data_IF_508959101999
#
_entry.id   IF_508959101999
#
_cell.length_a   1.000
_cell.length_b   1.000
_cell.length_c   1.000
_cell.angle_alpha   90.00
_cell.angle_beta   90.00
_cell.angle_gamma   90.00
#
_symmetry.space_group_name_H-M   'P 1'
#
loop_
_entity.id
_entity.type
_entity.pdbx_description
1 polymer ?
#
# COMPACT_ATOMS: atom_id res chain seq x y z
N UNK A 1 -14.27 -64.66 -4.57
CA UNK A 1 -14.18 -63.74 -5.68
C UNK A 1 -14.92 -62.69 -5.74
N UNK A 2 -16.37 -62.62 -6.22
CA UNK A 2 -17.58 -62.05 -5.98
C UNK A 2 -17.60 -60.64 -5.22
N UNK A 3 -16.85 -61.11 -3.73
CA UNK A 3 -16.63 -59.77 -2.48
C UNK A 3 -15.47 -58.76 -3.28
N UNK A 4 -14.88 -58.91 -3.67
CA UNK A 4 -13.57 -58.15 -4.22
C UNK A 4 -14.23 -57.06 -4.85
N UNK A 5 -14.30 -57.61 -5.96
CA UNK A 5 -15.69 -56.44 -7.29
C UNK A 5 -16.28 -56.22 -6.35
N UNK A 6 -17.04 -56.30 -5.63
CA UNK A 6 -17.98 -55.06 -5.03
C UNK A 6 -17.42 -53.98 -4.22
N UNK A 7 -16.43 -54.55 -3.36
CA UNK A 7 -15.93 -53.66 -2.72
C UNK A 7 -14.80 -52.85 -3.56
N UNK A 8 -14.30 -53.24 -4.89
CA UNK A 8 -13.63 -51.91 -5.40
C UNK A 8 -14.65 -51.26 -6.71
N UNK A 9 -15.84 -51.64 -6.58
CA UNK A 9 -16.96 -50.56 -7.36
C UNK A 9 -17.11 -49.58 -6.05
N UNK A 10 -17.68 -49.68 -5.14
CA UNK A 10 -17.88 -49.23 -3.48
C UNK A 10 -16.69 -47.92 -3.91
N UNK A 11 -15.47 -48.49 -3.88
CA UNK A 11 -14.30 -47.37 -3.49
C UNK A 11 -14.13 -46.54 -4.59
N UNK A 12 -14.50 -46.76 -6.35
CA UNK A 12 -14.74 -45.98 -6.80
C UNK A 12 -15.74 -44.95 -7.09
N UNK A 13 -16.70 -45.47 -6.40
CA UNK A 13 -18.50 -44.59 -6.47
C UNK A 13 -17.97 -43.72 -5.31
N UNK A 14 -17.11 -44.37 -4.46
CA UNK A 14 -17.04 -43.28 -3.61
C UNK A 14 -15.97 -41.92 -3.90
N UNK A 15 -15.16 -42.40 -4.47
CA UNK A 15 -14.11 -41.53 -5.18
C UNK A 15 -14.68 -40.41 -6.42
N UNK A 16 -15.26 -41.51 -6.89
CA UNK A 16 -16.16 -40.14 -7.98
C UNK A 16 -17.15 -39.23 -7.45
N UNK A 17 -17.69 -39.41 -6.01
CA UNK A 17 -18.59 -38.42 -5.31
C UNK A 17 -17.75 -37.56 -4.81
N UNK A 18 -17.03 -37.89 -4.36
CA UNK A 18 -15.70 -36.94 -3.91
C UNK A 18 -15.27 -35.69 -4.85
N UNK A 19 -14.79 -36.40 -5.99
CA UNK A 19 -13.98 -35.57 -7.16
C UNK A 19 -15.61 -35.05 -7.79
N UNK A 20 -16.89 -35.16 -8.08
CA UNK A 20 -17.93 -34.41 -8.34
C UNK A 20 -18.47 -33.26 -7.37
N UNK A 21 -17.99 -33.41 -5.88
CA UNK A 21 -18.23 -32.69 -4.89
C UNK A 21 -17.32 -31.66 -4.84
N UNK A 22 -15.76 -32.05 -4.96
CA UNK A 22 -14.68 -31.08 -5.36
C UNK A 22 -14.94 -30.20 -6.01
N UNK A 23 -15.46 -30.56 -7.42
CA UNK A 23 -15.80 -29.83 -9.00
C UNK A 23 -17.26 -28.75 -8.33
N UNK A 24 -18.03 -29.57 -7.71
CA UNK A 24 -19.12 -28.42 -7.08
C UNK A 24 -18.73 -27.20 -6.73
N UNK A 25 -18.15 -27.41 -6.22
CA UNK A 25 -17.33 -26.43 -4.34
C UNK A 25 -16.53 -25.40 -5.40
N UNK A 26 -15.64 -25.76 -6.09
CA UNK A 26 -14.92 -24.72 -7.01
C UNK A 26 -15.49 -23.86 -7.94
N UNK A 27 -16.86 -24.77 -8.37
CA UNK A 27 -17.70 -23.88 -9.66
C UNK A 27 -18.70 -22.84 -8.62
N UNK A 28 -19.00 -23.00 -7.62
CA UNK A 28 -19.29 -22.28 -6.54
C UNK A 28 -18.77 -21.22 -6.27
N UNK A 29 -17.30 -21.45 -5.63
CA UNK A 29 -16.50 -20.29 -5.94
C UNK A 29 -16.31 -19.64 -6.50
N UNK A 30 -16.21 -19.82 -7.85
CA UNK A 30 -16.11 -19.05 -9.28
C UNK A 30 -17.56 -18.03 -9.62
N UNK A 31 -18.49 -18.55 -9.42
CA UNK A 31 -19.88 -18.00 -9.42
C UNK A 31 -20.10 -16.80 -8.27
N UNK A 32 -19.72 -17.35 -6.86
CA UNK A 32 -19.50 -15.86 -5.95
C UNK A 32 -18.34 -15.05 -6.34
N UNK A 33 -17.26 -15.38 -6.88
CA UNK A 33 -16.08 -14.62 -7.04
C UNK A 33 -17.15 -13.69 -8.28
N UNK A 34 -16.94 -14.23 -9.34
CA UNK A 34 -17.77 -13.06 -10.26
C UNK A 34 -18.99 -12.38 -9.88
N UNK A 35 -19.74 -12.94 -9.55
CA UNK A 35 -21.43 -11.92 -8.97
C UNK A 35 -20.84 -10.76 -7.85
N UNK A 36 -19.84 -11.40 -7.02
CA UNK A 36 -19.20 -10.40 -6.19
C UNK A 36 -19.00 -8.68 -6.95
N UNK A 37 -17.49 -9.69 -7.92
CA UNK A 37 -17.29 -8.47 -9.07
C UNK A 37 -18.37 -7.77 -9.84
N UNK A 38 -19.46 -8.44 -10.01
CA UNK A 38 -20.78 -8.00 -10.91
C UNK A 38 -21.42 -6.84 -9.91
N UNK A 39 -21.80 -7.24 -8.84
CA UNK A 39 -22.10 -6.10 -7.62
C UNK A 39 -21.85 -5.42 -7.20
N UNK A 40 -20.56 -5.98 -6.21
CA UNK A 40 -19.45 -4.61 -5.66
C UNK A 40 -19.11 -3.62 -6.35
N UNK A 41 -18.56 -4.21 -7.11
CA UNK A 41 -17.95 -2.83 -8.47
C UNK A 41 -18.78 -1.83 -8.96
N UNK A 42 -19.82 -1.53 -9.01
CA UNK A 42 -21.12 -0.32 -9.32
C UNK A 42 -20.89 0.39 -8.55
N UNK A 43 -21.27 -0.25 -7.08
CA UNK A 43 -22.25 0.26 -6.03
C UNK A 43 -20.56 0.94 -5.16
N UNK A 44 -19.29 0.03 -5.49
CA UNK A 44 -18.16 0.60 -5.27
C UNK A 44 -17.84 2.21 -5.90
N UNK A 45 -18.09 2.29 -6.94
CA UNK A 45 -17.64 3.46 -7.94
C UNK A 45 -18.76 4.53 -7.67
N UNK A 46 -19.92 4.07 -7.36
CA UNK A 46 -20.96 5.17 -7.31
C UNK A 46 -20.62 5.78 -5.78
N UNK A 47 -20.31 4.80 -4.71
CA UNK A 47 -19.56 5.45 -3.39
C UNK A 47 -18.34 6.22 -3.16
N UNK A 48 -17.86 6.30 -4.15
CA UNK A 48 -16.15 6.88 -4.09
C UNK A 48 -16.45 8.05 -5.11
N UNK A 49 -17.35 8.11 -5.97
CA UNK A 49 -18.10 9.68 -6.58
C UNK A 49 -18.95 10.58 -5.35
N UNK A 50 -19.95 9.79 -4.34
CA UNK A 50 -20.40 10.86 -3.58
C UNK A 50 -19.46 11.29 -2.44
N UNK A 51 -18.50 11.04 -2.10
CA UNK A 51 -17.40 11.84 -1.05
C UNK A 51 -16.69 12.46 -1.42
N UNK A 52 -16.68 13.20 -3.21
CA UNK A 52 -16.29 14.21 -3.36
C UNK A 52 -17.00 15.16 -3.92
N UNK A 53 -17.33 15.91 -2.49
CA UNK A 53 -17.89 17.30 -2.66
C UNK A 53 -16.94 18.31 -3.02
N UNK A 54 -17.73 19.36 -3.72
CA UNK A 54 -16.66 20.10 -4.35
C UNK A 54 -16.06 21.56 -3.24
N UNK A 55 -15.46 21.46 -2.46
CA UNK A 55 -15.11 22.27 -1.66
C UNK A 55 -13.66 22.64 -2.02
N UNK A 56 -12.84 21.92 -2.95
CA UNK A 56 -11.64 22.66 -3.71
C UNK A 56 -11.17 22.90 -4.74
N UNK A 57 -12.69 23.22 -5.26
CA UNK A 57 -12.57 24.17 -6.47
C UNK A 57 -12.11 26.02 -6.05
N UNK A 58 -11.19 26.67 -6.39
CA UNK A 58 -10.48 27.56 -7.14
C UNK A 58 -9.41 28.16 -6.19
N UNK A 59 -8.05 26.99 -5.71
CA UNK A 59 -6.89 28.05 -6.06
C UNK A 59 -5.94 27.21 -7.01
N UNK A 60 -6.16 27.71 -8.14
CA UNK A 60 -5.15 27.38 -9.19
C UNK A 60 -3.66 28.01 -8.08
N UNK A 61 -3.14 27.21 -8.13
CA UNK A 61 -1.76 27.71 -7.48
C UNK A 61 -0.87 28.18 -8.52
N UNK A 62 -0.40 29.09 -9.51
CA UNK A 62 0.57 29.61 -10.53
C UNK A 62 1.96 28.12 -9.50
N UNK A 63 1.95 27.60 -10.82
CA UNK A 63 3.27 26.96 -10.13
C UNK A 63 4.30 27.53 -10.47
N UNK A 64 4.89 28.30 -9.30
CA UNK A 64 6.94 28.58 -9.51
C UNK A 64 7.05 28.12 -8.11
N UNK A 65 8.03 27.46 -8.41
CA UNK A 65 8.56 26.89 -7.50
C UNK A 65 9.02 28.27 -6.06
N UNK A 66 8.86 29.24 -6.32
CA UNK A 66 8.95 30.77 -5.53
C UNK A 66 8.41 30.71 -4.66
N UNK A 67 7.08 30.63 -5.21
CA UNK A 67 5.65 30.87 -4.65
C UNK A 67 5.45 29.25 -3.74
N UNK A 68 5.65 28.40 -3.89
CA UNK A 68 6.09 27.17 -3.19
C UNK A 68 7.21 27.18 -1.81
N UNK A 69 8.23 27.73 -2.52
CA UNK A 69 9.10 28.27 -1.37
C UNK A 69 8.42 29.34 -0.39
N UNK A 70 7.69 29.91 -0.69
CA UNK A 70 7.24 31.28 0.31
C UNK A 70 5.89 30.33 1.34
N UNK A 71 5.03 29.15 0.65
CA UNK A 71 4.22 28.95 1.37
C UNK A 71 4.76 28.10 2.31
N UNK A 72 5.31 27.29 2.17
CA UNK A 72 6.75 26.45 2.57
C UNK A 72 6.96 26.83 4.18
N UNK A 73 7.94 28.30 3.64
CA UNK A 73 8.70 28.91 4.68
C UNK A 73 7.75 29.41 6.11
N UNK A 74 5.77 29.24 5.74
CA UNK A 74 4.85 29.60 6.51
C UNK A 74 5.32 28.49 7.68
N UNK A 75 4.68 27.24 7.07
CA UNK A 75 4.62 25.95 8.02
C UNK A 75 6.36 25.53 8.55
N UNK A 76 7.19 25.87 8.26
CA UNK A 76 8.88 25.66 8.50
C UNK A 76 8.62 26.66 10.21
N UNK A 77 9.55 25.72 11.15
CA UNK A 77 9.82 26.15 12.44
C UNK A 77 11.07 27.50 11.81
N UNK A 78 11.04 28.93 12.11
CA UNK A 78 11.43 29.64 11.71
C UNK A 78 13.14 29.23 12.30
N UNK A 79 13.17 28.54 12.67
CA UNK A 79 14.72 28.27 13.51
C UNK A 79 15.06 26.96 12.66
N UNK A 80 15.59 27.25 11.53
CA UNK A 80 16.20 25.90 11.00
C UNK A 80 16.52 25.29 12.14
N UNK A 81 16.20 24.17 11.93
CA UNK A 81 16.60 22.98 12.75
C UNK A 81 18.28 23.07 12.26
N UNK A 82 19.23 22.95 13.61
CA UNK A 82 20.64 23.19 12.80
C UNK A 82 20.78 21.43 13.05
N UNK A 83 20.33 21.01 11.81
CA UNK A 83 21.40 19.36 11.42
C UNK A 83 22.76 20.46 10.59
N UNK A 84 23.16 21.19 11.38
CA UNK A 84 24.56 20.78 10.97
C UNK A 84 24.94 19.72 11.04
N UNK A 85 26.04 19.16 9.90
CA UNK A 85 27.06 18.13 10.28
C UNK A 85 25.98 16.66 9.73
N UNK A 86 24.98 17.34 8.94
CA UNK A 86 24.51 16.24 8.07
C UNK A 86 25.33 16.48 6.10
N UNK A 87 25.86 15.68 5.79
CA UNK A 87 26.53 15.89 4.33
C UNK A 87 24.96 15.20 3.48
N UNK A 88 25.01 16.59 2.63
CA UNK A 88 23.75 16.63 2.25
C UNK A 88 24.75 15.44 0.09
N UNK A 89 24.38 14.66 0.22
CA UNK A 89 24.25 14.37 -1.26
C UNK A 89 23.75 14.64 -2.24
N UNK A 90 24.17 15.20 -3.35
CA UNK A 90 23.39 15.16 -4.35
C UNK A 90 22.65 14.65 -4.94
N UNK A 91 21.43 14.27 -5.25
CA UNK A 91 20.30 13.51 -5.74
C UNK A 91 21.35 12.74 -7.14
N UNK A 92 21.83 11.59 -7.36
CA UNK A 92 22.39 11.16 -8.27
C UNK A 92 21.21 10.90 -9.44
N UNK A 93 20.15 10.83 -9.44
CA UNK A 93 18.99 10.07 -10.70
C UNK A 93 17.60 10.84 -9.87
N UNK A 94 16.92 11.42 -10.60
CA UNK A 94 15.65 12.11 -9.96
C UNK A 94 14.68 10.90 -10.63
N UNK A 95 14.67 10.00 -11.20
CA UNK A 95 14.74 8.73 -11.44
C UNK A 95 14.05 8.05 -10.52
N UNK A 96 12.58 7.30 -10.14
CA UNK A 96 12.08 6.90 -8.98
C UNK A 96 11.60 5.43 -9.32
N UNK A 97 11.96 4.41 -8.95
CA UNK A 97 10.90 2.93 -9.22
C UNK A 97 9.55 3.07 -9.42
N UNK A 98 9.07 2.22 -10.35
CA UNK A 98 7.77 1.88 -10.22
C UNK A 98 6.81 1.29 -9.00
N UNK A 99 7.96 1.51 -8.07
CA UNK A 99 7.17 0.75 -6.83
C UNK A 99 6.52 1.29 -6.15
N UNK A 100 5.69 0.68 -5.22
CA UNK A 100 4.80 1.80 -3.95
C UNK A 100 5.13 0.96 -2.61
N UNK A 101 5.47 1.49 -1.57
CA UNK A 101 5.35 0.86 -0.57
C UNK A 101 4.35 1.26 0.35
N UNK A 102 3.73 0.51 1.42
CA UNK A 102 2.63 0.76 2.31
C UNK A 102 3.07 0.16 3.54
N UNK A 103 2.67 0.56 4.21
CA UNK A 103 3.10 0.29 5.66
C UNK A 103 1.76 0.04 7.22
N UNK A 104 2.30 -1.32 7.18
CA UNK A 104 1.15 -1.30 8.16
C UNK A 104 2.21 -2.41 9.46
N UNK A 105 1.86 -2.04 11.01
CA UNK A 105 2.42 -2.10 12.11
C UNK A 105 1.83 -2.49 12.98
N UNK A 106 2.18 -3.58 14.06
CA UNK A 106 1.85 -3.37 15.16
C UNK A 106 0.26 -4.21 15.77
N UNK A 107 -0.96 -4.19 14.91
CA UNK A 107 -2.40 -4.79 14.72
C UNK A 107 -2.29 -5.49 13.49
N UNK A 108 -3.40 -6.32 13.09
CA UNK A 108 -4.36 -6.95 12.00
C UNK A 108 -4.44 -6.03 11.31
N UNK A 109 -4.53 -6.20 10.17
CA UNK A 109 -4.58 -4.86 9.18
C UNK A 109 -6.40 -4.97 9.39
N UNK A 110 -6.99 -4.03 9.59
CA UNK A 110 -8.70 -3.60 8.94
C UNK A 110 -9.16 -3.32 7.81
N UNK A 111 -10.29 -4.34 7.66
CA UNK A 111 -10.41 -4.94 6.10
C UNK A 111 -10.62 -3.62 5.18
N UNK A 112 -11.33 -2.15 5.84
CA UNK A 112 -11.29 -1.12 4.91
C UNK A 112 -9.65 -0.83 4.35
N UNK A 113 -8.91 -0.99 5.21
CA UNK A 113 -7.82 -0.60 4.45
C UNK A 113 -6.51 -1.65 3.63
N UNK A 114 -7.09 -2.96 3.76
CA UNK A 114 -6.83 -3.94 2.71
C UNK A 114 -7.80 -3.37 1.20
N UNK A 115 -9.08 -3.41 1.34
CA UNK A 115 -9.73 -2.85 0.49
C UNK A 115 -9.05 -1.16 -0.43
N UNK A 116 -8.60 -0.79 0.09
CA UNK A 116 -7.60 0.52 -0.22
C UNK A 116 -6.32 0.09 -0.86
N UNK A 117 -5.88 -0.86 -0.15
CA UNK A 117 -4.82 -1.62 -0.75
C UNK A 117 -4.75 -2.43 -1.91
N UNK A 118 -5.46 -3.12 -2.13
CA UNK A 118 -6.31 -3.75 -3.15
C UNK A 118 -6.92 -2.44 -4.29
N UNK A 119 -7.80 -1.79 -4.50
CA UNK A 119 -8.07 -0.54 -5.20
C UNK A 119 -6.97 0.18 -5.86
N UNK A 120 -6.03 0.50 -4.67
CA UNK A 120 -4.65 0.91 -5.40
C UNK A 120 -3.62 -0.18 -6.55
N UNK A 121 -3.48 -1.22 -6.19
CA UNK A 121 -3.08 -2.26 -6.90
C UNK A 121 -4.27 -2.05 -8.00
N UNK A 122 -4.94 -2.68 -8.76
CA UNK A 122 -6.20 -2.49 -9.01
C UNK A 122 -6.00 -0.97 -10.25
N UNK A 123 -6.14 0.00 -9.97
CA UNK A 123 -5.82 1.33 -10.25
C UNK A 123 -4.52 1.54 -10.67
N UNK A 124 -3.31 0.97 -10.67
CA UNK A 124 -2.11 1.54 -10.72
C UNK A 124 -1.14 -0.09 -11.49
N UNK A 125 -1.39 -0.51 -12.64
CA UNK A 125 -1.20 -1.45 -13.29
C UNK A 125 0.20 -1.34 -13.69
N UNK A 126 0.98 -0.30 -14.00
CA UNK A 126 2.07 -0.29 -13.99
C UNK A 126 3.03 -0.01 -12.46
N UNK A 127 2.62 -0.23 -11.79
CA UNK A 127 3.04 0.30 -10.51
C UNK A 127 3.36 -1.55 -10.14
N UNK A 128 4.63 -1.84 -8.88
CA UNK A 128 4.57 -2.87 -8.56
C UNK A 128 3.99 -2.34 -6.81
N UNK A 129 3.58 -2.78 -6.30
CA UNK A 129 2.81 -2.54 -4.60
C UNK A 129 3.64 -3.86 -3.66
N UNK A 130 4.27 -3.20 -2.43
CA UNK A 130 5.02 -3.71 -1.41
C UNK A 130 4.59 -2.92 -0.10
N UNK A 131 3.48 -4.17 0.39
CA UNK A 131 2.85 -4.14 1.62
C UNK A 131 3.84 -4.68 3.02
N UNK A 132 4.47 -4.30 3.83
CA UNK A 132 5.47 -4.26 4.73
C UNK A 132 4.51 -4.05 5.71
N UNK A 133 4.89 -5.42 6.72
CA UNK A 133 4.34 -5.76 7.70
C UNK A 133 5.40 -6.29 8.74
N UNK A 134 4.75 -5.91 10.17
CA UNK A 134 5.39 -7.19 11.32
C UNK A 134 4.78 -8.24 11.98
N UNK A 135 5.55 -9.18 12.53
CA UNK A 135 4.18 -10.29 12.74
C UNK A 135 2.78 -10.27 12.82
N UNK A 136 2.85 -8.98 13.69
CA UNK A 136 1.53 -8.78 14.39
C UNK A 136 0.53 -8.89 13.73
N UNK A 137 0.41 -8.21 12.23
CA UNK A 137 -0.18 -7.67 11.32
C UNK A 137 -0.53 -8.52 9.81
N UNK A 138 0.24 -10.01 9.84
CA UNK A 138 0.18 -10.56 9.34
C UNK A 138 -1.50 -11.86 8.87
N UNK A 139 -2.29 -11.52 10.18
CA UNK A 139 -3.32 -12.11 10.04
C UNK A 139 -4.49 -12.38 8.94
N UNK A 140 -4.43 -11.15 8.13
CA UNK A 140 -5.52 -11.47 6.83
C UNK A 140 -4.47 -10.92 5.70
N UNK A 141 -3.30 -10.08 5.48
CA UNK A 141 -2.90 -9.37 4.90
C UNK A 141 -2.09 -10.79 3.73
N UNK A 142 -1.52 -12.10 4.62
CA UNK A 142 -0.88 -12.81 4.01
C UNK A 142 -1.69 -13.57 2.72
N UNK A 143 -3.23 -13.73 3.33
CA UNK A 143 -4.01 -14.46 2.00
C UNK A 143 -4.60 -13.78 0.76
N UNK A 144 -4.58 -11.93 0.96
CA UNK A 144 -4.57 -11.49 -0.18
C UNK A 144 -3.48 -11.60 -1.04
N UNK A 145 -2.22 -11.77 -0.07
CA UNK A 145 -1.19 -12.06 -1.54
C UNK A 145 -1.23 -12.65 -2.00
N UNK A 146 -1.55 -13.96 -1.49
CA UNK A 146 -1.77 -15.53 -2.30
C UNK A 146 -2.44 -15.87 -3.26
N UNK A 147 -3.60 -14.69 -2.94
CA UNK A 147 -4.55 -14.77 -3.74
C UNK A 147 -3.89 -14.23 -5.14
N UNK A 148 -3.45 -14.82 -6.16
CA UNK A 148 -3.04 -14.01 -7.28
C UNK A 148 -2.48 -12.77 -7.62
N UNK A 149 -1.98 -12.27 -7.21
CA UNK A 149 -1.26 -10.70 -7.47
C UNK A 149 -0.07 -10.66 -7.28
N UNK A 150 0.64 -11.11 -8.89
CA UNK A 150 2.18 -10.70 -8.93
C UNK A 150 2.69 -9.75 -8.66
N UNK A 151 1.89 -8.70 -8.94
CA UNK A 151 2.57 -7.36 -8.86
C UNK A 151 2.09 -6.66 -7.02
N UNK A 152 1.49 -7.61 -6.58
CA UNK A 152 1.93 -7.33 -5.08
C UNK A 152 1.84 -8.35 -4.15
N UNK A 153 3.27 -7.51 -3.58
CA UNK A 153 3.60 -8.61 -2.56
C UNK A 153 4.17 -7.85 -0.92
N UNK A 154 3.60 -8.76 -0.12
CA UNK A 154 4.25 -8.25 1.60
C UNK A 154 5.42 -9.20 1.85
N UNK A 155 5.80 -7.67 2.66
CA UNK A 155 7.21 -7.94 3.45
C UNK A 155 7.43 -7.60 4.84
N UNK A 156 8.65 -8.46 5.37
CA UNK A 156 8.24 -8.31 6.71
C UNK A 156 9.49 -7.39 7.44
N UNK A 157 8.98 -5.95 7.87
CA UNK A 157 9.88 -5.09 8.32
C UNK A 157 10.53 -5.45 9.00
N UNK A 158 10.68 -6.37 9.68
CA UNK A 158 11.70 -7.13 10.59
C UNK A 158 13.03 -7.20 9.49
N UNK A 159 12.86 -7.78 8.62
CA UNK A 159 13.89 -8.23 7.44
C UNK A 159 14.50 -6.87 6.83
N UNK A 160 14.22 -5.56 7.00
CA UNK A 160 15.06 -4.96 6.73
C UNK A 160 16.61 -4.44 7.32
N UNK A 161 17.60 -4.38 6.52
CA UNK A 161 18.60 -3.74 6.76
C UNK A 161 18.20 -2.11 7.27
N UNK A 162 18.46 -1.66 8.12
CA UNK A 162 18.08 -0.54 8.73
C UNK A 162 19.45 0.45 8.68
N UNK A 163 19.53 1.23 8.32
CA UNK A 163 20.18 2.63 8.67
C UNK A 163 20.58 2.91 9.97
N UNK A 164 19.80 3.16 10.16
CA UNK A 164 19.35 3.75 12.08
C UNK A 164 18.49 2.98 12.69
N UNK A 165 18.76 1.75 13.26
CA UNK A 165 18.75 0.46 13.59
C UNK A 165 18.12 0.80 15.29
N UNK A 166 18.91 1.94 15.84
CA UNK A 166 18.55 2.21 17.08
C UNK A 166 16.91 2.89 17.45
N UNK A 167 16.77 3.84 16.04
CA UNK A 167 15.86 4.84 16.48
C UNK A 167 14.52 4.00 16.17
N UNK A 168 14.46 3.14 15.36
CA UNK A 168 13.85 1.92 15.53
C UNK A 168 13.42 1.31 16.39
N UNK A 169 14.35 0.60 17.16
CA UNK A 169 14.45 -0.08 18.07
C UNK A 169 13.82 0.85 19.17
N UNK A 170 14.03 2.13 19.81
CA UNK A 170 13.57 3.18 20.81
C UNK A 170 12.31 2.88 20.33
N UNK A 171 11.68 3.51 18.59
CA UNK A 171 10.24 3.76 19.11
C UNK A 171 9.12 2.29 19.10
N UNK A 172 10.36 0.92 18.82
CA UNK A 172 9.46 -0.01 19.19
C UNK A 172 8.85 -0.45 20.93
N UNK A 173 10.34 0.01 21.52
CA UNK A 173 10.20 0.06 22.69
C UNK A 173 9.05 0.77 23.59
N UNK A 174 9.21 1.85 23.13
CA UNK A 174 8.63 2.84 23.79
C UNK A 174 7.06 3.00 22.91
N UNK A 175 6.80 2.01 22.29
CA UNK A 175 5.27 1.74 21.82
C UNK A 175 4.73 2.77 20.95
N UNK A 176 5.99 3.99 20.16
CA UNK A 176 5.63 4.90 19.74
C UNK A 176 5.07 4.94 18.16
N UNK A 177 3.55 4.48 18.21
CA UNK A 177 3.03 3.94 16.63
C UNK A 177 3.23 4.63 15.64
N UNK A 178 3.02 6.10 15.89
CA UNK A 178 3.16 6.57 14.33
C UNK A 178 4.49 7.04 14.41
N UNK A 179 5.47 7.55 14.75
CA UNK A 179 7.06 7.72 15.16
C UNK A 179 7.87 6.37 14.28
N UNK A 180 7.44 5.19 14.94
CA UNK A 180 7.68 3.90 14.31
C UNK A 180 7.61 4.23 12.44
N UNK A 181 5.99 4.54 12.05
CA UNK A 181 5.59 4.50 10.67
C UNK A 181 6.24 5.70 10.02
N UNK A 182 6.86 6.28 10.81
CA UNK A 182 7.42 7.51 10.18
C UNK A 182 8.44 7.27 9.75
N UNK A 183 9.81 6.80 10.73
CA UNK A 183 10.66 6.44 10.43
C UNK A 183 11.09 5.34 9.55
N UNK A 184 10.39 4.33 9.32
CA UNK A 184 9.79 3.01 8.26
C UNK A 184 9.96 3.80 7.30
N UNK A 185 9.30 4.40 6.61
CA UNK A 185 8.97 4.84 5.41
C UNK A 185 10.13 5.35 4.64
N UNK A 186 11.45 6.02 5.29
CA UNK A 186 12.24 6.39 4.95
C UNK A 186 13.16 5.43 5.04
N UNK A 187 13.30 4.68 6.04
CA UNK A 187 14.17 3.68 6.09
C UNK A 187 14.04 2.76 4.31
N UNK A 188 12.27 2.11 4.53
CA UNK A 188 12.11 1.74 2.87
C UNK A 188 12.73 2.56 1.87
N UNK A 189 11.84 3.66 1.53
CA UNK A 189 12.20 4.50 0.31
C UNK A 189 13.86 4.70 0.07
N UNK A 190 14.68 5.11 1.09
CA UNK A 190 15.80 5.08 0.80
C UNK A 190 16.61 3.95 0.64
N UNK A 191 16.11 2.61 1.26
CA UNK A 191 16.80 1.33 0.43
C UNK A 191 16.31 0.96 -1.12
N UNK A 192 15.00 1.37 -1.30
CA UNK A 192 14.28 0.58 -2.47
C UNK A 192 13.75 1.45 -3.48
N UNK A 193 14.09 3.01 -3.03
CA UNK A 193 12.92 3.62 -4.09
C UNK A 193 11.64 3.88 -3.95
N UNK A 194 11.05 4.42 -4.54
CA UNK A 194 9.80 4.42 -5.58
C UNK A 194 8.99 5.32 -4.57
N UNK A 195 7.58 4.76 -4.40
CA UNK A 195 6.68 6.12 -3.98
C UNK A 195 6.61 6.03 -2.47
N UNK A 196 6.38 6.26 -1.33
CA UNK A 196 5.67 5.44 -0.11
C UNK A 196 3.89 6.32 -0.25
N UNK A 197 3.07 5.59 0.58
CA UNK A 197 1.71 6.06 0.82
C UNK A 197 1.59 5.99 2.40
N UNK A 198 0.73 6.44 2.91
CA UNK A 198 -0.10 5.80 4.12
C UNK A 198 -1.23 4.99 3.71
N UNK A 199 -1.60 3.72 4.50
CA UNK A 199 -2.18 2.45 4.00
C UNK A 199 -4.23 2.98 3.65
N UNK A 200 -4.31 4.31 4.10
CA UNK A 200 -5.39 4.88 4.45
C UNK A 200 -5.98 5.67 2.86
N UNK A 201 -5.21 6.29 2.81
CA UNK A 201 -5.10 6.84 1.20
C UNK A 201 -5.78 5.83 0.21
N UNK A 202 -6.67 6.56 -0.72
CA UNK A 202 -7.37 5.80 -1.73
C UNK A 202 -6.87 6.31 -3.11
N UNK A 203 -6.87 5.56 -3.68
CA UNK A 203 -6.76 5.91 -5.26
C UNK A 203 -7.84 6.92 -5.73
N UNK A 204 -8.24 7.72 -6.44
CA UNK A 204 -9.10 8.08 -7.25
C UNK A 204 -8.87 8.25 -8.71
N UNK A 205 -7.64 8.16 -9.22
CA UNK A 205 -7.58 7.74 -10.68
C UNK A 205 -6.06 7.40 -10.87
N UNK A 206 -5.79 6.52 -11.67
CA UNK A 206 -4.45 5.88 -12.02
C UNK A 206 -3.37 6.78 -12.01
N UNK A 207 -2.26 6.82 -11.37
CA UNK A 207 -1.26 7.88 -11.56
C UNK A 207 -0.26 8.21 -12.48
N UNK A 208 -0.14 9.14 -12.89
CA UNK A 208 0.27 9.63 -14.06
C UNK A 208 1.79 8.90 -13.87
N UNK A 209 2.28 8.28 -15.32
CA UNK A 209 3.63 7.62 -15.10
C UNK A 209 4.53 8.57 -15.58
N UNK A 210 4.44 9.60 -16.33
CA UNK A 210 5.23 11.05 -16.59
C UNK A 210 5.36 11.86 -15.06
N UNK A 211 4.84 11.88 -14.69
CA UNK A 211 4.91 12.23 -13.23
C UNK A 211 5.41 12.03 -12.43
N UNK A 212 5.09 10.86 -12.04
CA UNK A 212 5.28 10.15 -10.54
C UNK A 212 6.03 8.64 -11.03
N UNK A 213 7.25 9.17 -11.98
CA UNK A 213 8.28 8.62 -12.24
C UNK A 213 9.73 9.60 -11.73
N UNK A 214 9.63 10.48 -11.51
CA UNK A 214 10.22 11.62 -10.67
C UNK A 214 10.25 12.01 -9.61
N UNK A 215 11.37 11.86 -8.82
CA UNK A 215 11.52 12.59 -7.41
C UNK A 215 10.64 13.52 -7.24
N UNK A 216 9.63 13.38 -5.76
CA UNK A 216 8.82 14.66 -5.49
C UNK A 216 8.07 14.01 -4.04
N UNK A 217 7.83 15.32 -3.66
CA UNK A 217 7.26 15.51 -2.32
C UNK A 217 6.30 15.72 -2.59
N UNK A 218 5.05 15.71 -1.67
CA UNK A 218 3.51 16.27 -2.06
C UNK A 218 3.72 17.37 -0.31
N UNK A 219 2.79 18.47 -1.01
CA UNK A 219 2.90 19.60 0.16
C UNK A 219 1.45 19.67 0.25
N UNK A 220 1.26 20.18 1.46
CA UNK A 220 -0.30 20.56 2.27
C UNK A 220 -0.17 21.92 2.14
N UNK A 221 -0.94 22.81 1.82
CA UNK A 221 -1.34 24.18 2.11
C UNK A 221 -2.14 24.03 3.43
N UNK A 222 -2.95 25.43 3.80
CA UNK A 222 -3.22 25.11 5.31
C UNK A 222 -4.29 23.94 6.02
N UNK A 223 -3.99 24.04 7.22
CA UNK A 223 -3.34 24.95 8.24
C UNK A 223 -1.97 24.65 8.36
N UNK A 224 -1.20 23.57 7.87
CA UNK A 224 -0.02 23.40 8.10
C UNK A 224 1.21 24.08 7.18
N UNK A 225 0.94 24.19 6.37
CA UNK A 225 2.12 24.81 4.58
C UNK A 225 3.25 24.15 4.83
N UNK A 226 3.20 22.95 5.07
CA UNK A 226 4.18 21.83 5.28
C UNK A 226 4.12 20.86 3.92
N UNK A 227 5.46 20.14 3.67
CA UNK A 227 6.10 18.92 3.57
C UNK A 227 5.15 17.98 3.71
N UNK A 228 4.16 16.97 3.45
CA UNK A 228 4.03 15.55 3.96
C UNK A 228 4.61 14.57 3.97
N UNK A 229 4.68 13.67 4.77
CA UNK A 229 5.41 12.63 4.68
C UNK A 229 4.52 11.31 4.44
N UNK A 230 3.53 11.67 4.24
CA UNK A 230 1.94 10.69 3.76
C UNK A 230 1.89 10.40 2.21
N UNK A 231 2.55 11.22 1.57
CA UNK A 231 3.16 10.50 0.07
C UNK A 231 4.06 11.34 -0.61
N UNK A 232 4.97 10.54 -1.44
CA UNK A 232 6.41 10.99 -1.40
C UNK A 232 7.07 9.99 -2.29
N UNK A 233 8.11 10.44 -3.33
CA UNK A 233 8.68 9.08 -4.27
C UNK A 233 10.49 9.76 -4.28
N UNK A 234 10.95 8.74 -3.63
CA UNK A 234 12.90 9.42 -3.76
C UNK A 234 13.47 7.91 -4.72
N UNK A 235 14.49 8.32 -4.90
CA UNK A 235 15.26 7.07 -6.01
C UNK A 235 15.58 6.07 -5.26
#
# INVERSE_FOLDING_TARGET
MKRSIQFKRCLRQIENTFQLQVVIFVLTLLILFTTAKIILYPTLKHSIQQGYNDDYKNEILNNNISQLRNILIKGSVTNELPIKDIEKHPEKTYNIPSTIHIIWVWTEIPQKYIRNVLLMHEMNPHFSLYLWLDDSSFQNATLISWINRERLKTKNVDSLQLNNPELIYDAKKLKRKGVLSDLLRYEIVFSFGGIYMDIDTIALKAYPTDILRKSFVAYIGEPYNNLNNSFFGLP
#
